data_IF_148232731605
#
_entry.id   IF_148232731605
#
_cell.length_a   1.000
_cell.length_b   1.000
_cell.length_c   1.000
_cell.angle_alpha   90.00
_cell.angle_beta   90.00
_cell.angle_gamma   90.00
#
_symmetry.space_group_name_H-M   'P 1'
#
loop_
_entity.id
_entity.type
_entity.pdbx_description
1 polymer ?
#
# COMPACT_ATOMS: atom_id res chain seq x y z
N UNK A 1 -7.01 6.67 -9.98
CA UNK A 1 -5.39 6.18 -9.26
C UNK A 1 -5.07 4.93 -10.29
N UNK A 2 -5.52 4.29 -10.80
CA UNK A 2 -5.21 3.22 -11.56
C UNK A 2 -5.70 3.85 -13.08
N UNK A 3 -6.17 4.63 -13.76
CA UNK A 3 -6.34 4.71 -15.16
C UNK A 3 -7.63 4.25 -15.48
N UNK A 4 -9.17 4.60 -14.41
CA UNK A 4 -9.60 4.28 -14.81
C UNK A 4 -10.06 2.70 -14.94
N UNK A 5 -9.48 2.04 -14.40
CA UNK A 5 -9.25 0.28 -14.33
C UNK A 5 -10.60 -0.22 -13.37
N UNK A 6 -11.62 -0.62 -14.03
CA UNK A 6 -12.34 -1.32 -12.98
C UNK A 6 -12.18 -2.72 -12.32
N UNK A 7 -11.88 -2.30 -11.12
CA UNK A 7 -11.77 -3.96 -10.14
C UNK A 7 -13.11 -4.54 -9.68
N UNK A 8 -12.62 -5.68 -9.54
CA UNK A 8 -13.96 -6.95 -9.23
C UNK A 8 -13.38 -7.56 -8.52
N UNK A 9 -13.48 -7.83 -7.14
CA UNK A 9 -13.11 -9.00 -6.33
C UNK A 9 -14.35 -9.75 -6.03
N UNK A 10 -14.03 -11.01 -6.49
CA UNK A 10 -15.43 -12.12 -6.12
C UNK A 10 -16.69 -11.54 -6.67
N UNK A 11 -16.97 -10.72 -7.18
CA UNK A 11 -18.77 -10.68 -8.22
C UNK A 11 -19.04 -9.25 -7.64
N UNK A 12 -18.18 -8.35 -6.62
CA UNK A 12 -18.59 -7.38 -5.76
C UNK A 12 -17.58 -5.98 -6.16
N UNK A 13 -18.04 -5.02 -7.04
CA UNK A 13 -16.90 -3.95 -7.65
C UNK A 13 -16.20 -3.49 -6.18
N UNK A 14 -14.77 -2.99 -6.53
CA UNK A 14 -14.38 -2.31 -5.85
C UNK A 14 -13.89 -1.28 -5.85
N UNK A 15 -13.70 0.13 -4.70
CA UNK A 15 -13.45 1.25 -5.10
C UNK A 15 -12.30 1.29 -4.25
N UNK A 16 -11.12 2.13 -4.98
CA UNK A 16 -9.99 1.90 -3.91
C UNK A 16 -9.91 3.44 -3.29
N UNK A 17 -10.50 4.08 -3.15
CA UNK A 17 -10.87 5.01 -2.30
C UNK A 17 -11.52 4.78 -0.99
N UNK A 18 -12.31 3.36 -1.11
CA UNK A 18 -12.60 2.65 0.20
C UNK A 18 -11.12 2.06 1.29
N UNK A 19 -10.39 1.89 0.38
CA UNK A 19 -9.23 0.90 1.39
C UNK A 19 -8.18 1.76 2.14
N UNK A 20 -6.94 1.56 2.75
CA UNK A 20 -6.08 1.62 3.51
C UNK A 20 -4.98 1.12 2.80
N UNK A 21 -4.10 1.56 2.73
CA UNK A 21 -2.56 0.93 1.94
C UNK A 21 -1.67 0.82 3.34
N UNK A 22 -1.68 -0.57 3.03
CA UNK A 22 0.17 -0.95 3.85
C UNK A 22 1.20 -0.13 2.82
N UNK A 23 1.73 0.79 3.59
CA UNK A 23 3.50 1.06 2.98
C UNK A 23 3.39 1.91 2.02
N UNK A 24 2.03 2.08 1.50
CA UNK A 24 1.46 2.87 -0.03
C UNK A 24 1.81 2.13 -0.84
N UNK A 25 1.62 1.09 -0.82
CA UNK A 25 2.07 -0.61 -1.96
C UNK A 25 0.83 -1.26 -2.13
N UNK A 26 0.41 -1.60 -0.83
CA UNK A 26 -0.89 -2.07 -1.03
C UNK A 26 -2.12 -2.23 -0.51
N UNK A 27 -2.93 -2.91 -0.88
CA UNK A 27 -3.99 -1.95 -0.34
C UNK A 27 -5.33 -3.35 0.18
N UNK A 28 -5.86 -2.35 1.83
CA UNK A 28 -6.92 -3.66 2.32
C UNK A 28 -7.66 -4.06 1.45
N UNK A 29 -7.61 -5.57 1.82
CA UNK A 29 -8.94 -6.61 1.13
C UNK A 29 -8.91 -6.71 -0.07
N UNK A 30 -7.38 -6.23 -1.15
CA UNK A 30 -7.49 -6.34 -2.67
C UNK A 30 -6.11 -7.70 -2.54
N UNK A 31 -6.82 -8.83 -3.03
CA UNK A 31 -5.37 -10.12 -3.03
C UNK A 31 -4.46 -9.75 -4.63
N UNK A 32 -3.15 -10.35 -4.19
CA UNK A 32 -1.92 -9.64 -4.80
C UNK A 32 -1.81 -9.23 -5.75
N UNK A 33 -2.45 -7.70 -5.36
CA UNK A 33 -1.83 -6.45 -6.52
C UNK A 33 -1.01 -5.74 -5.36
N UNK A 34 -0.19 -5.15 -6.25
CA UNK A 34 1.18 -4.28 -5.45
C UNK A 34 0.66 -2.77 -6.32
N UNK A 35 0.89 -2.15 -6.02
CA UNK A 35 1.13 -0.46 -6.73
C UNK A 35 2.30 -0.04 -6.31
N UNK A 36 2.78 0.66 -7.72
CA UNK A 36 3.97 1.19 -7.76
C UNK A 36 3.83 2.34 -7.94
N UNK A 37 3.61 3.34 -6.24
CA UNK A 37 3.80 4.66 -7.20
C UNK A 37 5.15 5.12 -6.12
N UNK A 38 5.96 6.09 -7.08
CA UNK A 38 7.23 6.58 -6.74
C UNK A 38 6.97 7.35 -5.84
N UNK A 39 8.40 8.08 -5.40
CA UNK A 39 8.38 9.35 -4.67
C UNK A 39 8.13 11.12 -5.56
N UNK A 40 7.54 12.12 -4.68
CA UNK A 40 7.44 13.02 -5.25
C UNK A 40 8.19 13.63 -5.45
N UNK A 41 9.45 13.84 -5.03
CA UNK A 41 10.87 14.88 -4.84
C UNK A 41 12.00 13.77 -5.17
N UNK A 42 12.11 12.85 -5.10
CA UNK A 42 13.32 11.76 -5.74
C UNK A 42 13.24 10.79 -6.38
N UNK A 43 13.89 10.03 -7.53
CA UNK A 43 13.56 9.21 -8.12
C UNK A 43 12.57 8.21 -7.48
N UNK A 44 12.03 7.91 -8.68
CA UNK A 44 10.81 6.64 -8.91
C UNK A 44 11.25 5.40 -8.42
N UNK A 45 12.56 5.25 -9.01
CA UNK A 45 13.48 3.83 -9.13
C UNK A 45 14.25 3.25 -7.75
N UNK A 46 14.01 4.56 -7.17
CA UNK A 46 14.53 4.12 -5.49
C UNK A 46 13.05 3.33 -4.88
N UNK A 47 12.14 3.68 -5.01
CA UNK A 47 10.86 3.03 -4.28
C UNK A 47 10.63 2.01 -4.76
N UNK A 48 11.29 2.01 -6.29
CA UNK A 48 9.89 0.69 -7.15
C UNK A 48 11.48 -0.49 -6.67
N UNK A 49 12.64 -0.17 -6.28
CA UNK A 49 13.91 -1.13 -6.34
C UNK A 49 13.11 -2.27 -4.45
N UNK A 50 12.90 -0.73 -3.72
CA UNK A 50 12.25 -1.40 -2.30
C UNK A 50 11.26 -2.21 -2.49
N UNK A 51 10.23 -2.23 -3.21
CA UNK A 51 8.97 -2.51 -3.65
C UNK A 51 8.93 -4.19 -3.94
N UNK A 52 9.84 -3.68 -5.11
CA UNK A 52 10.11 -5.55 -5.67
C UNK A 52 11.06 -6.05 -4.80
N UNK A 53 11.99 -5.72 -4.24
CA UNK A 53 12.31 -6.61 -2.83
C UNK A 53 11.60 -7.30 -1.88
N UNK A 54 10.61 -6.52 -1.78
CA UNK A 54 9.35 -6.80 -0.74
C UNK A 54 8.44 -8.13 -1.45
N UNK A 55 8.13 -7.94 -2.34
CA UNK A 55 7.65 -8.52 -3.87
C UNK A 55 8.27 -9.87 -4.02
N UNK A 56 9.72 -9.81 -4.13
CA UNK A 56 10.46 -11.40 -4.23
C UNK A 56 10.34 -11.75 -2.67
N UNK A 57 10.45 -11.27 -1.63
CA UNK A 57 10.42 -11.55 -0.38
C UNK A 57 8.79 -12.60 -0.37
N UNK A 58 7.98 -11.85 -0.70
CA UNK A 58 6.75 -12.30 -0.49
C UNK A 58 6.13 -13.73 -1.45
N UNK A 59 6.63 -13.88 -2.67
CA UNK A 59 6.67 -15.06 -3.62
C UNK A 59 7.36 -15.85 -3.15
N UNK A 60 8.59 -15.65 -2.78
CA UNK A 60 9.67 -16.47 -2.17
C UNK A 60 8.92 -17.33 -1.03
N UNK A 61 8.13 -16.84 -0.09
CA UNK A 61 7.69 -17.34 1.53
C UNK A 61 6.09 -18.07 0.61
N UNK A 62 5.50 -17.04 -0.25
CA UNK A 62 4.10 -17.82 -0.69
C UNK A 62 4.80 -19.28 -1.72
N UNK A 63 5.71 -19.53 -2.12
CA UNK A 63 6.48 -20.70 -3.02
C UNK A 63 6.72 -21.73 -2.04
N UNK A 64 7.59 -21.42 -0.81
CA UNK A 64 7.83 -22.23 0.21
C UNK A 64 6.65 -22.95 1.33
N UNK A 65 5.45 -22.31 1.43
CA UNK A 65 4.62 -22.17 2.25
C UNK A 65 3.04 -23.15 1.34
N UNK A 66 3.52 -23.00 0.01
CA UNK A 66 2.60 -23.33 -1.06
C UNK A 66 1.51 -23.06 -1.07
N UNK A 67 1.23 -21.00 -1.01
CA UNK A 67 0.24 -20.29 -0.65
C UNK A 67 0.43 -19.68 -2.01
N UNK A 68 -0.81 -19.25 -2.46
CA UNK A 68 -1.21 -18.34 -3.57
C UNK A 68 -1.76 -17.10 -3.65
N UNK A 69 -2.22 -16.75 -2.68
CA UNK A 69 -3.27 -15.24 -2.14
C UNK A 69 -2.12 -14.68 -1.00
N UNK A 70 -2.28 -13.71 -0.97
CA UNK A 70 -1.81 -12.50 -0.08
C UNK A 70 -2.55 -11.92 0.04
N UNK A 71 -3.08 -11.17 1.27
CA UNK A 71 -4.23 -9.90 1.28
C UNK A 71 -3.81 -9.32 2.63
N UNK A 72 -3.20 -8.45 2.34
CA UNK A 72 -3.59 -6.75 3.14
C UNK A 72 -4.43 -6.99 3.88
N UNK A 73 -4.70 -7.38 5.34
CA UNK A 73 -6.18 -7.01 6.13
C UNK A 73 -5.28 -5.86 7.26
N UNK A 74 -6.05 -5.07 7.52
CA UNK A 74 -6.13 -3.93 8.77
C UNK A 74 -6.00 -4.12 9.83
N UNK A 75 -4.99 -4.78 10.86
CA UNK A 75 -5.17 -5.25 11.96
C UNK A 75 -6.60 -4.80 13.13
N UNK A 76 -7.65 -5.51 13.82
CA UNK A 76 -8.72 -5.23 14.64
C UNK A 76 -8.97 -3.79 15.66
N UNK A 77 -7.65 -4.11 15.92
CA UNK A 77 -7.07 -2.88 17.15
C UNK A 77 -6.83 -1.31 15.95
N UNK A 78 -6.83 -1.11 15.01
CA UNK A 78 -6.84 -0.10 13.89
C UNK A 78 -8.27 0.14 13.38
N UNK A 79 -8.85 -0.73 12.98
CA UNK A 79 -9.88 -0.37 12.65
C UNK A 79 -10.81 0.35 12.74
N UNK A 80 -10.92 1.23 14.13
CA UNK A 80 -11.30 2.16 14.34
C UNK A 80 -10.91 3.05 14.76
N UNK A 81 -9.24 3.35 14.14
CA UNK A 81 -8.72 4.94 13.48
C UNK A 81 -9.30 5.76 12.78
N UNK A 82 -8.91 6.97 12.87
CA UNK A 82 -9.06 8.04 11.58
C UNK A 82 -8.23 7.82 10.18
N UNK A 83 -9.36 7.36 9.29
CA UNK A 83 -8.79 6.95 8.21
C UNK A 83 -8.33 8.43 7.38
N UNK A 84 -7.25 8.85 6.96
CA UNK A 84 -6.37 10.04 6.53
C UNK A 84 -6.76 10.29 5.02
N UNK A 85 -6.47 11.25 4.64
CA UNK A 85 -5.90 11.30 2.94
C UNK A 85 -4.81 11.33 2.22
N UNK A 86 -4.87 10.00 1.63
CA UNK A 86 -3.39 9.38 0.95
C UNK A 86 -2.54 10.12 1.24
N UNK A 87 -2.31 11.84 0.90
CA UNK A 87 -1.30 12.59 0.92
C UNK A 87 -1.37 13.83 1.70
N UNK A 88 -0.96 14.41 2.61
CA UNK A 88 -0.73 15.22 3.60
C UNK A 88 -0.74 16.16 2.44
N UNK A 89 -1.55 17.19 2.11
CA UNK A 89 -1.56 18.55 1.69
C UNK A 89 -1.26 19.87 2.37
N UNK A 90 -0.44 19.81 3.39
CA UNK A 90 0.93 21.04 4.28
C UNK A 90 2.06 20.20 3.23
N UNK A 91 2.60 18.88 3.13
CA UNK A 91 3.55 18.85 2.37
C UNK A 91 3.41 18.49 1.20
N UNK A 92 2.46 18.24 0.39
CA UNK A 92 2.54 18.22 -1.22
C UNK A 92 0.94 17.92 -1.93
N UNK A 93 0.80 19.16 -2.73
CA UNK A 93 -0.54 19.93 -2.92
C UNK A 93 -0.47 20.69 -4.45
N UNK A 94 -0.28 19.52 -5.20
CA UNK A 94 -0.27 19.90 -6.86
C UNK A 94 -2.06 19.71 -7.20
N UNK A 95 -2.23 20.79 -8.19
CA UNK A 95 -3.70 21.23 -8.19
C UNK A 95 -4.27 19.87 -9.07
N UNK A 96 -3.53 18.83 -9.46
CA UNK A 96 -4.19 17.93 -10.24
C UNK A 96 -4.80 16.63 -9.22
N UNK A 97 -3.47 16.15 -8.32
CA UNK A 97 -3.88 15.41 -6.96
C UNK A 97 -4.90 15.63 -6.55
N UNK A 98 -5.02 17.51 -5.77
CA UNK A 98 -5.70 18.04 -4.98
C UNK A 98 -7.40 17.56 -5.05
N UNK A 99 -7.68 17.70 -6.06
CA UNK A 99 -8.93 17.68 -7.61
C UNK A 99 -9.30 16.05 -7.19
N UNK A 100 -8.39 15.26 -7.35
CA UNK A 100 -8.73 14.12 -7.44
C UNK A 100 -8.15 13.06 -5.94
N UNK A 101 -8.27 13.83 -5.05
CA UNK A 101 -7.88 13.02 -3.65
C UNK A 101 -8.88 12.51 -3.35
N UNK A 102 -10.20 12.63 -3.54
CA UNK A 102 -11.33 11.65 -3.06
C UNK A 102 -11.25 10.32 -3.92
N UNK A 103 -10.66 9.90 -5.13
CA UNK A 103 -10.56 9.12 -5.67
C UNK A 103 -9.15 7.34 -5.03
N UNK A 104 -8.55 8.83 -3.96
CA UNK A 104 -7.42 7.74 -3.58
C UNK A 104 -7.73 7.30 -2.40
N UNK A 105 -6.85 6.18 -2.33
CA UNK A 105 -6.94 5.47 -1.19
C UNK A 105 -6.80 5.80 0.14
N UNK A 106 -6.91 5.61 1.28
CA UNK A 106 -6.67 6.07 2.71
C UNK A 106 -5.17 5.46 3.45
N UNK A 107 -4.77 6.53 4.17
CA UNK A 107 -3.44 6.09 5.32
C UNK A 107 -4.11 6.12 6.52
N UNK A 108 -3.81 5.40 7.50
CA UNK A 108 -3.62 5.83 8.95
C UNK A 108 -2.50 6.63 9.19
N UNK A 109 -2.47 7.43 10.34
CA UNK A 109 -1.25 7.67 11.00
C UNK A 109 -0.41 7.06 12.16
N UNK A 110 -0.50 5.63 11.26
CA UNK A 110 0.82 4.48 11.75
C UNK A 110 1.85 4.42 11.05
N UNK A 111 2.68 3.74 10.95
CA UNK A 111 4.28 3.95 10.31
C UNK A 111 4.10 2.52 9.87
N UNK A 112 3.35 1.44 9.29
CA UNK A 112 3.18 0.81 8.43
C UNK A 112 1.73 1.06 7.36
N UNK A 113 1.19 2.31 7.77
CA UNK A 113 -0.30 2.07 7.31
C UNK A 113 -0.01 3.38 6.12
N UNK A 114 0.89 4.02 6.38
CA UNK A 114 1.46 5.35 5.62
C UNK A 114 2.51 5.21 4.97
N UNK A 115 2.87 6.13 3.77
CA UNK A 115 4.10 6.33 3.22
C UNK A 115 4.63 7.48 3.76
N UNK A 116 6.02 7.86 3.31
CA UNK A 116 6.03 8.92 4.25
C UNK A 116 7.39 10.01 3.25
N UNK A 117 7.53 9.44 1.77
CA UNK A 117 7.93 10.14 0.80
C UNK A 117 9.27 10.28 1.30
N UNK A 118 9.97 10.07 2.12
CA UNK A 118 11.34 10.08 3.10
C UNK A 118 12.14 8.60 2.43
N UNK A 119 13.21 8.61 1.56
CA UNK A 119 13.62 7.52 1.35
C UNK A 119 14.78 7.40 2.46
N UNK A 120 15.16 7.32 3.10
CA UNK A 120 16.09 7.16 4.17
C UNK A 120 15.61 6.37 5.41
N UNK A 121 13.84 7.19 5.74
CA UNK A 121 13.51 6.06 6.59
C UNK A 121 12.75 4.91 6.48
N UNK A 122 12.49 5.06 4.94
CA UNK A 122 11.71 4.11 4.34
C UNK A 122 12.56 3.18 3.59
N UNK A 123 13.85 3.33 3.32
CA UNK A 123 14.44 1.87 3.35
C UNK A 123 14.56 1.42 4.18
N UNK A 124 14.99 1.38 5.70
CA UNK A 124 15.42 0.50 6.62
C UNK A 124 14.25 0.00 6.91
N UNK A 125 13.18 0.84 6.56
CA UNK A 125 11.11 0.48 7.55
C UNK A 125 11.08 -0.86 6.07
N UNK A 126 11.36 -1.10 4.72
CA UNK A 126 10.94 -1.62 3.69
C UNK A 126 11.86 -2.83 3.83
N UNK A 127 13.28 -2.90 4.34
CA UNK A 127 14.02 -4.14 4.44
C UNK A 127 13.59 -5.27 5.82
N UNK A 128 13.16 -4.19 6.91
CA UNK A 128 12.48 -4.71 7.75
C UNK A 128 10.89 -5.40 7.93
N UNK A 129 10.49 -4.89 6.95
CA UNK A 129 8.93 -5.81 6.49
C UNK A 129 9.43 -7.31 6.91
N UNK A 130 8.21 -7.35 8.29
CA UNK A 130 7.73 -8.79 8.64
C UNK A 130 6.66 -9.20 7.32
N UNK A 131 6.76 -10.21 6.44
CA UNK A 131 6.14 -10.32 5.45
C UNK A 131 5.41 -11.43 5.88
N UNK A 132 5.36 -12.28 7.20
CA UNK A 132 4.62 -13.29 7.75
C UNK A 132 3.79 -12.99 8.68
N UNK A 133 3.86 -11.71 8.73
CA UNK A 133 3.23 -10.74 9.90
C UNK A 133 1.61 -10.35 10.13
N UNK A 134 1.21 -9.87 11.10
CA UNK A 134 -0.34 -9.79 10.78
C UNK A 134 -1.19 -9.36 9.97
N UNK A 135 -0.67 -8.23 9.17
CA UNK A 135 -1.09 -7.04 8.21
C UNK A 135 -0.90 -8.40 7.32
N UNK A 136 -0.39 -9.58 6.84
CA UNK A 136 -0.74 -10.13 5.63
C UNK A 136 -1.12 -11.92 6.23
N UNK A 137 -2.79 -11.80 5.41
CA UNK A 137 -3.40 -13.12 5.28
C UNK A 137 -2.74 -13.51 4.01
N UNK A 138 -2.10 -15.11 4.09
CA UNK A 138 -2.12 -16.24 3.03
C UNK A 138 -2.86 -16.98 2.99
N UNK A 139 -3.10 -17.38 1.50
CA UNK A 139 -4.12 -18.55 1.15
C UNK A 139 -3.56 -19.34 -0.04
#
# INVERSE_FOLDING_TARGET
VLGDIAFDIDGAPLDLADTVTYQGMMFTGVPNLVWVFGYFRASWTLRVEMIAEVVCRMLHHMDETGRRKVVVELPPELAGEPQLPWVDRENFNPGYLMRDMHLMPKRLDREDWQHTQDYWSEKDRFAAIDIAGRAFRYE
#
